data_IF_468368444809
#
_entry.id   IF_468368444809
#
_cell.length_a   1.000
_cell.length_b   1.000
_cell.length_c   1.000
_cell.angle_alpha   90.00
_cell.angle_beta   90.00
_cell.angle_gamma   90.00
#
_symmetry.space_group_name_H-M   'P 1'
#
loop_
_entity.id
_entity.type
_entity.pdbx_description
1 polymer ?
#
# COMPACT_ATOMS: atom_id res chain seq x y z
N UNK A 1 2.62 -10.32 -23.30
CA UNK A 1 2.61 -10.91 -21.84
C UNK A 1 3.45 -11.30 -21.55
N UNK A 2 3.64 -11.40 -19.85
CA UNK A 2 4.59 -11.20 -19.43
C UNK A 2 5.61 -12.68 -19.21
N UNK A 3 6.88 -12.50 -18.91
CA UNK A 3 7.72 -13.90 -19.35
C UNK A 3 7.95 -14.24 -17.48
N UNK A 4 7.52 -15.14 -17.43
CA UNK A 4 7.53 -15.78 -15.84
C UNK A 4 8.72 -16.54 -15.72
N UNK A 5 9.94 -15.95 -14.38
CA UNK A 5 10.70 -16.44 -14.17
C UNK A 5 11.11 -17.96 -13.96
N UNK A 6 11.84 -18.81 -13.38
CA UNK A 6 11.66 -19.95 -12.61
C UNK A 6 11.59 -20.20 -11.49
N UNK A 7 11.26 -19.00 -10.91
CA UNK A 7 10.58 -18.77 -9.75
C UNK A 7 9.29 -18.09 -9.18
N UNK A 8 8.76 -17.97 -10.40
CA UNK A 8 7.14 -17.98 -10.76
C UNK A 8 7.07 -16.19 -10.50
N UNK A 9 8.34 -15.38 -10.60
CA UNK A 9 8.10 -13.85 -10.41
C UNK A 9 7.98 -13.21 -12.22
N UNK A 10 6.82 -12.69 -12.89
CA UNK A 10 6.31 -12.16 -13.78
C UNK A 10 7.69 -10.91 -13.97
N UNK A 11 8.65 -11.14 -14.86
CA UNK A 11 9.53 -10.14 -15.82
C UNK A 11 8.73 -9.05 -16.32
N UNK A 12 8.83 -8.01 -16.27
CA UNK A 12 8.03 -7.02 -16.85
C UNK A 12 9.22 -5.89 -17.43
N UNK A 13 8.89 -5.60 -19.06
CA UNK A 13 9.63 -4.82 -19.78
C UNK A 13 9.80 -3.39 -18.91
N UNK A 14 10.31 -2.19 -19.12
CA UNK A 14 10.56 -1.02 -19.33
C UNK A 14 9.56 -0.67 -19.92
N UNK A 15 8.09 0.15 -19.38
CA UNK A 15 7.60 1.15 -20.30
C UNK A 15 5.44 0.27 -20.00
N UNK A 16 6.19 -0.42 -19.44
CA UNK A 16 4.92 -1.74 -18.98
C UNK A 16 3.88 -0.78 -18.31
N UNK A 17 2.72 -0.68 -18.80
CA UNK A 17 1.93 0.14 -17.91
C UNK A 17 0.62 -0.96 -17.02
N UNK A 18 1.04 -0.90 -15.40
CA UNK A 18 0.38 -1.73 -14.91
C UNK A 18 -1.10 -1.08 -14.29
N UNK A 19 -1.94 -1.73 -13.89
CA UNK A 19 -2.99 -1.36 -13.00
C UNK A 19 -3.43 -2.41 -11.81
N UNK A 20 -4.09 -2.04 -10.70
CA UNK A 20 -4.28 -2.80 -9.47
C UNK A 20 -5.56 -3.09 -9.91
N UNK A 21 -6.45 -4.45 -10.42
CA UNK A 21 -7.78 -4.37 -9.72
C UNK A 21 -7.82 -4.75 -8.91
N UNK A 22 -8.86 -4.29 -7.81
CA UNK A 22 -9.16 -4.61 -6.62
C UNK A 22 -10.56 -5.23 -6.13
N UNK A 23 -11.45 -6.12 -5.50
CA UNK A 23 -12.50 -6.39 -5.86
C UNK A 23 -13.13 -6.45 -4.06
N UNK A 24 -13.59 -5.65 -3.31
CA UNK A 24 -14.00 -5.88 -1.68
C UNK A 24 -15.09 -7.36 -1.81
N UNK A 25 -14.98 -8.34 -1.72
CA UNK A 25 -15.99 -9.46 -1.27
C UNK A 25 -15.88 -9.52 -0.03
N UNK A 26 -15.78 -8.56 0.61
CA UNK A 26 -16.56 -8.73 2.12
C UNK A 26 -17.91 -7.73 2.57
N UNK A 27 -18.72 -8.11 3.63
CA UNK A 27 -19.80 -7.68 3.57
C UNK A 27 -19.98 -6.39 4.37
N UNK A 28 -18.97 -5.65 4.88
CA UNK A 28 -18.36 -4.21 4.79
C UNK A 28 -17.51 -4.06 4.30
N UNK A 29 -17.86 -2.35 4.09
CA UNK A 29 -16.38 -1.63 3.61
C UNK A 29 -15.17 -1.63 3.72
N UNK A 30 -13.97 -1.50 3.13
CA UNK A 30 -12.87 -1.96 3.51
C UNK A 30 -11.92 -0.03 3.33
N UNK A 31 -11.16 0.07 3.80
CA UNK A 31 -10.20 1.23 3.57
C UNK A 31 -8.72 0.16 3.02
N UNK A 32 -8.56 0.59 1.93
CA UNK A 32 -7.67 0.50 0.89
C UNK A 32 -6.26 1.29 0.99
N UNK A 33 -5.19 0.53 0.66
CA UNK A 33 -3.96 1.32 0.76
C UNK A 33 -3.00 0.71 -0.14
N UNK A 34 -2.44 1.05 -1.29
CA UNK A 34 -0.99 0.82 -2.22
C UNK A 34 0.42 1.00 -2.21
N UNK A 35 0.96 0.75 -1.51
CA UNK A 35 2.49 1.31 -1.80
C UNK A 35 3.37 0.20 -2.35
N UNK A 36 4.40 0.72 -3.01
CA UNK A 36 4.83 0.13 -4.41
C UNK A 36 6.34 0.80 -3.61
N UNK A 37 7.64 -0.61 -3.61
CA UNK A 37 8.65 -0.43 -2.93
C UNK A 37 10.01 -1.25 -4.25
N UNK A 38 10.35 0.16 -5.00
CA UNK A 38 11.36 -0.26 -6.07
C UNK A 38 12.49 -0.90 -5.40
N UNK A 39 13.33 -1.05 -6.13
CA UNK A 39 14.16 -1.97 -6.54
C UNK A 39 15.92 -0.93 -5.69
N UNK A 40 15.88 -0.12 -5.83
CA UNK A 40 16.19 0.90 -4.78
C UNK A 40 15.94 1.25 -3.16
N UNK A 41 14.89 0.66 -3.09
CA UNK A 41 14.01 0.72 -1.84
C UNK A 41 13.38 2.23 -1.42
N UNK A 42 13.02 2.91 -2.60
CA UNK A 42 12.45 4.22 -2.60
C UNK A 42 10.78 3.52 -2.14
N UNK A 43 9.97 4.13 -1.76
CA UNK A 43 8.32 4.46 -1.61
C UNK A 43 7.41 5.05 -2.49
N UNK A 44 6.67 4.58 -2.89
CA UNK A 44 5.24 5.13 -3.60
C UNK A 44 4.30 4.83 -3.04
N UNK A 45 3.22 5.77 -2.85
CA UNK A 45 2.12 5.29 -2.34
C UNK A 45 1.65 5.71 -3.39
N UNK A 46 0.48 4.53 -4.07
CA UNK A 46 -0.33 4.82 -5.49
C UNK A 46 -1.62 4.98 -5.00
N UNK A 47 -1.88 4.75 -4.07
CA UNK A 47 -3.35 4.78 -3.48
C UNK A 47 -3.53 5.07 -1.97
N UNK A 48 -3.97 6.26 -1.29
CA UNK A 48 -4.34 7.13 -2.40
C UNK A 48 -2.83 8.19 -2.98
N UNK A 49 -3.05 8.26 -4.16
CA UNK A 49 -2.33 9.43 -5.03
C UNK A 49 -2.01 10.73 -4.80
N UNK A 50 -3.19 10.97 -3.86
CA UNK A 50 -3.80 12.58 -3.86
C UNK A 50 -3.44 12.95 -2.13
N UNK A 51 -2.51 13.34 -1.72
CA UNK A 51 -2.15 13.69 0.17
C UNK A 51 -3.12 14.26 0.18
N UNK A 52 -3.60 15.46 -0.46
CA UNK A 52 -4.81 16.45 0.23
C UNK A 52 -6.31 15.55 0.40
N UNK A 53 -6.44 14.47 -0.07
CA UNK A 53 -8.24 14.02 0.26
C UNK A 53 -8.61 13.54 1.24
N UNK A 54 -9.89 13.59 1.68
CA UNK A 54 -9.92 13.54 3.07
C UNK A 54 -9.84 11.60 3.05
N UNK A 55 -9.94 11.18 4.23
CA UNK A 55 -9.44 10.03 4.75
C UNK A 55 -10.74 9.11 3.72
N UNK A 56 -11.99 9.48 3.74
CA UNK A 56 -13.06 8.43 2.99
C UNK A 56 -12.47 7.94 1.37
N UNK A 57 -11.29 8.41 0.51
CA UNK A 57 -11.59 8.43 -0.30
C UNK A 57 -10.42 7.10 -0.63
N UNK A 58 -10.14 6.99 0.43
CA UNK A 58 -9.73 5.11 0.06
C UNK A 58 -10.36 4.05 0.87
N UNK A 59 -11.70 4.39 0.71
CA UNK A 59 -12.91 3.31 0.97
C UNK A 59 -13.63 2.60 -0.10
N UNK A 60 -13.52 1.34 0.05
CA UNK A 60 -13.93 0.70 -1.23
C UNK A 60 -15.25 -0.26 -0.80
N UNK A 61 -16.17 0.24 -0.92
CA UNK A 61 -17.34 -0.53 -0.28
C UNK A 61 -17.50 -1.85 -0.65
N UNK A 62 -18.47 -2.68 0.06
CA UNK A 62 -18.82 -3.96 0.26
C UNK A 62 -19.42 -4.35 -1.07
N UNK A 63 -18.41 -5.58 -2.12
CA UNK A 63 -19.06 -5.94 -3.43
C UNK A 63 -17.99 -4.71 -4.31
N UNK A 64 -17.71 -3.50 -3.77
CA UNK A 64 -17.64 -2.86 -4.65
C UNK A 64 -16.13 -3.19 -5.58
N UNK A 65 -15.97 -3.20 -7.19
CA UNK A 65 -14.77 -3.22 -8.35
C UNK A 65 -13.89 -2.23 -8.08
N UNK A 66 -13.12 -2.04 -8.06
CA UNK A 66 -12.07 -0.67 -8.56
C UNK A 66 -10.63 -1.13 -9.19
N UNK A 67 -10.33 -0.21 -9.96
CA UNK A 67 -9.19 -0.29 -10.66
C UNK A 67 -8.33 1.04 -10.57
N UNK A 68 -6.92 0.87 -10.26
CA UNK A 68 -6.40 1.70 -9.87
C UNK A 68 -5.03 1.72 -10.85
N UNK A 69 -4.46 2.70 -11.17
CA UNK A 69 -4.89 4.13 -11.22
C UNK A 69 -6.33 3.51 -12.81
N UNK A 70 -7.31 4.22 -12.14
CA UNK A 70 -8.46 4.25 -13.68
C UNK A 70 -8.09 5.54 -14.04
N UNK A 71 -8.93 5.31 -15.46
CA UNK A 71 -8.94 6.84 -15.96
C UNK A 71 -9.15 8.02 -15.52
N UNK A 72 -9.59 8.17 -14.96
CA UNK A 72 -10.23 9.22 -14.24
C UNK A 72 -9.19 9.83 -12.71
N UNK A 73 -8.23 8.98 -12.62
CA UNK A 73 -7.54 9.21 -11.60
C UNK A 73 -6.02 10.03 -11.73
N UNK A 74 -6.01 10.25 -13.23
CA UNK A 74 -5.06 11.09 -13.60
C UNK A 74 -3.99 11.23 -13.41
N UNK A 75 -3.71 9.37 -13.47
CA UNK A 75 -1.91 9.23 -13.47
C UNK A 75 -2.27 7.93 -14.00
N UNK A 76 -0.69 7.34 -14.29
CA UNK A 76 -0.50 5.99 -15.12
C UNK A 76 0.60 5.56 -14.11
N UNK A 77 0.78 3.68 -13.99
CA UNK A 77 1.52 3.55 -13.37
C UNK A 77 2.73 3.03 -14.45
N UNK A 78 3.41 2.74 -14.33
CA UNK A 78 4.80 2.12 -15.57
C UNK A 78 5.58 1.74 -14.57
N UNK A 79 5.95 0.21 -15.45
CA UNK A 79 7.96 -0.10 -14.96
C UNK A 79 8.62 0.96 -15.23
N UNK A 80 9.56 1.31 -14.39
CA UNK A 80 10.58 2.03 -14.45
C UNK A 80 11.76 1.27 -13.89
N UNK A 81 13.08 2.50 -14.29
CA UNK A 81 14.41 2.15 -13.68
C UNK A 81 14.06 2.62 -12.18
N UNK A 82 15.08 1.73 -11.06
CA UNK A 82 15.94 0.84 -11.61
C UNK A 82 15.65 -0.82 -11.90
N UNK A 83 15.99 -1.29 -12.68
CA UNK A 83 15.85 -2.78 -13.02
C UNK A 83 16.25 -3.88 -11.67
N UNK A 84 15.42 -4.68 -11.64
CA UNK A 84 15.13 -5.39 -10.18
C UNK A 84 13.95 -5.69 -9.66
N UNK A 85 14.24 -5.98 -8.53
CA UNK A 85 12.97 -6.99 -7.91
C UNK A 85 12.07 -5.23 -7.61
N UNK A 86 10.66 -5.18 -7.83
CA UNK A 86 9.44 -4.34 -7.43
C UNK A 86 8.08 -4.68 -6.21
N UNK A 87 8.07 -4.59 -4.95
CA UNK A 87 7.31 -4.97 -4.47
C UNK A 87 5.96 -4.04 -4.12
N UNK A 88 4.43 -4.19 -4.70
CA UNK A 88 3.40 -4.03 -4.27
C UNK A 88 3.08 -4.52 -2.71
N UNK A 89 2.75 -3.74 -2.34
CA UNK A 89 2.41 -3.70 -1.02
C UNK A 89 0.82 -3.15 -0.77
N UNK A 90 -0.13 -4.11 -0.85
CA UNK A 90 -2.02 -3.56 -0.84
C UNK A 90 -1.91 -4.24 0.83
N UNK A 91 -2.73 -3.40 1.28
CA UNK A 91 -3.13 -3.33 2.69
C UNK A 91 -4.75 -3.37 2.87
N UNK A 92 -5.23 -3.88 3.01
CA UNK A 92 -7.20 -3.96 3.08
C UNK A 92 -7.05 -3.91 4.91
N UNK A 93 -8.33 -2.67 5.14
CA UNK A 93 -8.57 -3.16 6.88
C UNK A 93 -9.84 -2.29 7.15
N UNK A 94 -10.93 -2.80 7.90
CA UNK A 94 -11.96 -2.23 8.44
C UNK A 94 -11.73 -1.36 9.05
N UNK A 95 -10.41 -0.44 9.40
CA UNK A 95 -10.08 0.75 9.68
C UNK A 95 -9.14 1.40 8.83
N UNK A 96 -9.18 2.98 9.18
CA UNK A 96 -8.54 3.80 8.21
C UNK A 96 -7.26 3.56 8.93
N UNK A 97 -5.91 3.50 7.89
CA UNK A 97 -4.22 3.99 8.40
C UNK A 97 -4.11 4.90 8.77
N UNK A 98 -4.94 5.37 9.66
CA UNK A 98 -4.81 7.07 9.90
C UNK A 98 -3.23 7.37 10.14
N UNK A 99 -2.68 6.62 11.06
CA UNK A 99 -1.45 7.37 11.87
C UNK A 99 0.06 7.25 10.24
N UNK A 100 -0.38 6.24 9.79
CA UNK A 100 1.16 5.83 8.65
C UNK A 100 0.48 6.81 7.58
N UNK A 101 -0.70 6.59 7.07
CA UNK A 101 -0.57 7.80 5.81
C UNK A 101 -0.19 9.06 6.68
N UNK A 102 -0.82 9.70 7.63
CA UNK A 102 -0.61 11.02 7.91
C UNK A 102 1.78 10.95 7.85
N UNK A 103 2.01 10.47 8.66
CA UNK A 103 3.70 10.06 8.30
C UNK A 103 4.12 10.16 7.28
N UNK A 104 3.37 9.34 5.73
CA UNK A 104 3.81 9.30 4.78
C UNK A 104 3.36 10.39 4.15
N UNK A 105 2.37 11.32 4.19
CA UNK A 105 1.94 12.82 3.80
C UNK A 105 3.31 13.68 4.50
N UNK A 106 3.48 13.40 5.75
CA UNK A 106 4.76 14.30 6.24
C UNK A 106 6.19 14.31 5.71
N UNK A 107 6.33 13.31 5.25
CA UNK A 107 7.19 13.17 4.58
C UNK A 107 7.65 13.80 2.95
N UNK A 108 5.92 13.30 2.66
CA UNK A 108 6.03 13.60 0.86
C UNK A 108 5.55 15.51 0.84
N UNK A 109 5.17 15.61 2.54
CA UNK A 109 4.99 17.89 2.37
C UNK A 109 6.43 18.00 2.95
N UNK A 110 7.18 17.66 3.46
CA UNK A 110 8.89 17.66 3.11
C UNK A 110 9.76 17.61 2.26
N UNK A 111 9.35 16.84 1.39
CA UNK A 111 9.95 17.05 -0.07
C UNK A 111 9.25 18.14 -1.19
N UNK A 112 8.11 18.18 -0.80
CA UNK A 112 7.49 19.51 -1.45
C UNK A 112 6.85 18.72 -2.60
N UNK A 113 6.23 17.46 -2.11
CA UNK A 113 5.47 16.48 -2.92
C UNK A 113 3.88 16.87 -2.70
N UNK A 114 3.10 17.10 -3.93
CA UNK A 114 1.73 16.67 -3.51
C UNK A 114 1.10 15.33 -3.99
N UNK A 115 1.97 14.49 -4.65
CA UNK A 115 1.47 13.53 -5.27
C UNK A 115 2.64 12.47 -5.64
N UNK A 116 2.53 11.32 -5.59
CA UNK A 116 4.04 10.34 -6.48
C UNK A 116 4.70 9.89 -5.22
N UNK A 117 6.44 9.41 -5.73
CA UNK A 117 6.53 8.64 -4.69
C UNK A 117 7.43 9.23 -4.04
N UNK A 118 7.72 8.65 -2.87
CA UNK A 118 8.83 9.44 -1.75
C UNK A 118 9.54 8.53 -1.28
N UNK A 119 10.54 9.27 -1.10
CA UNK A 119 12.48 8.44 -0.54
C UNK A 119 12.38 8.84 0.59
N UNK A 120 11.61 8.29 1.54
CA UNK A 120 12.05 8.18 3.10
C UNK A 120 13.02 8.11 3.66
N UNK A 121 14.06 8.79 4.30
CA UNK A 121 15.33 8.39 5.00
C UNK A 121 15.32 7.10 5.87
N UNK A 122 16.14 6.72 6.73
CA UNK A 122 16.21 5.23 7.11
C UNK A 122 15.15 5.90 8.67
N UNK A 123 14.95 7.14 9.73
CA UNK A 123 14.51 7.20 10.36
C UNK A 123 13.14 7.57 10.28
N UNK A 124 12.83 8.03 8.97
CA UNK A 124 11.72 8.16 8.32
C UNK A 124 10.46 7.25 8.13
N UNK A 125 11.64 5.85 7.77
CA UNK A 125 10.93 4.75 7.57
C UNK A 125 10.61 3.71 8.44
N UNK A 126 11.35 3.79 9.61
CA UNK A 126 11.07 3.18 10.51
C UNK A 126 9.73 4.00 11.54
N UNK A 127 9.91 4.98 11.26
CA UNK A 127 8.37 6.18 11.81
C UNK A 127 7.29 5.82 11.14
N UNK A 128 7.16 5.24 9.91
CA UNK A 128 6.23 4.96 9.35
C UNK A 128 5.71 3.41 9.50
N UNK A 129 6.61 2.51 9.73
CA UNK A 129 6.79 1.19 9.89
C UNK A 129 5.85 1.07 11.47
N UNK A 130 6.79 1.91 12.39
CA UNK A 130 6.08 1.86 13.85
C UNK A 130 4.51 2.21 13.91
N UNK A 131 3.98 3.49 13.25
CA UNK A 131 2.82 3.75 12.80
C UNK A 131 1.81 2.88 12.62
N UNK A 132 2.30 2.49 10.82
CA UNK A 132 1.35 1.24 10.49
C UNK A 132 1.56 0.21 11.45
N UNK A 133 1.88 -0.21 12.47
CA UNK A 133 1.83 -1.11 13.52
C UNK A 133 1.11 -0.68 14.45
N UNK A 134 0.84 0.29 14.79
CA UNK A 134 0.13 1.03 15.48
C UNK A 134 -1.30 1.45 14.80
N UNK A 135 -1.68 1.79 13.26
CA UNK A 135 -2.72 1.51 13.07
C UNK A 135 -3.17 0.15 13.04
N UNK A 136 -2.47 -0.76 12.92
CA UNK A 136 -3.10 -2.17 12.88
C UNK A 136 -3.75 -3.01 14.26
N UNK A 137 -2.81 -2.52 15.30
CA UNK A 137 -3.01 -2.66 16.56
C UNK A 137 -4.71 -2.07 16.90
N UNK A 138 -4.50 -0.90 16.82
CA UNK A 138 -5.78 0.23 16.86
C UNK A 138 -6.99 -0.47 16.04
N UNK A 139 -6.79 -1.61 14.64
CA UNK A 139 -7.73 -1.66 14.13
C UNK A 139 -8.33 -3.22 14.95
N UNK A 140 -7.41 -3.02 15.38
CA UNK A 140 -7.74 -4.84 16.24
C UNK A 140 -8.24 -4.78 17.56
N UNK A 141 -8.24 -3.61 18.13
CA UNK A 141 -8.59 -2.32 19.57
C UNK A 141 -10.18 -2.54 19.29
N UNK A 142 -10.46 -1.70 17.97
CA UNK A 142 -11.40 -1.05 18.07
C UNK A 142 -13.04 -1.66 17.40
N UNK A 143 -12.57 -2.69 17.58
CA UNK A 143 -14.23 -3.66 17.38
C UNK A 143 -14.31 -4.90 17.96
N UNK A 144 -13.39 -4.52 19.42
CA UNK A 144 -13.38 -5.93 20.58
C UNK A 144 -14.07 -4.84 21.60
N UNK A 145 -15.13 -4.62 21.97
CA UNK A 145 -15.69 -4.57 23.62
C UNK A 145 -15.99 -6.11 23.88
N UNK A 146 -14.44 -6.95 23.62
CA UNK A 146 -14.56 -7.71 24.09
C UNK A 146 -13.62 -8.35 25.35
N UNK A 147 -14.20 -7.91 26.40
CA UNK A 147 -13.35 -8.37 27.63
C UNK A 147 -12.35 -9.40 27.88
N UNK A 148 -11.04 -9.06 27.93
CA UNK A 148 -9.67 -10.06 28.38
C UNK A 148 -8.63 -10.24 27.73
N UNK A 149 -8.80 -9.96 26.91
CA UNK A 149 -7.10 -9.82 26.22
C UNK A 149 -6.37 -8.45 26.17
N UNK A 150 -5.85 -8.22 27.91
CA UNK A 150 -5.07 -7.40 27.76
C UNK A 150 -3.67 -7.93 27.60
N UNK A 151 -3.32 -7.22 26.31
CA UNK A 151 -1.58 -7.58 25.52
C UNK A 151 -0.80 -7.25 26.60
N UNK A 152 0.27 -8.15 27.41
CA UNK A 152 1.40 -7.54 27.61
C UNK A 152 2.47 -5.90 27.12
N UNK A 153 2.72 -5.31 27.98
CA UNK A 153 2.98 -4.32 27.66
C UNK A 153 4.50 -4.35 26.48
N UNK A 154 4.10 -3.75 25.73
CA UNK A 154 5.16 -3.76 24.33
C UNK A 154 4.92 -4.72 23.13
N UNK A 155 3.68 -5.79 23.07
CA UNK A 155 2.72 -6.67 22.34
C UNK A 155 2.01 -5.55 22.01
N UNK A 156 2.21 -5.75 20.12
CA UNK A 156 1.02 -5.02 19.01
C UNK A 156 0.04 -6.40 18.80
N UNK A 157 -1.34 -6.37 18.67
CA UNK A 157 -2.03 -7.09 18.19
C UNK A 157 -2.36 -6.84 16.87
N UNK A 158 -2.51 -8.09 16.42
CA UNK A 158 -3.41 -8.09 14.71
C UNK A 158 -4.40 -8.81 14.85
N UNK A 159 -5.37 -8.51 14.52
CA UNK A 159 -7.12 -9.59 13.97
C UNK A 159 -6.97 -9.63 12.73
N UNK A 160 -6.68 -10.89 12.56
CA UNK A 160 -6.49 -11.31 11.06
C UNK A 160 -8.21 -10.91 10.42
N UNK A 161 -8.90 -10.96 10.78
CA UNK A 161 -10.44 -11.04 10.73
C UNK A 161 -10.79 -9.69 10.16
N UNK A 162 -10.05 -8.41 11.06
CA UNK A 162 -10.25 -7.16 10.39
C UNK A 162 -9.09 -6.24 9.57
N UNK A 163 -8.00 -7.03 9.01
CA UNK A 163 -7.19 -7.20 8.44
C UNK A 163 -6.64 -8.19 7.34
N UNK A 164 -6.69 -7.44 5.94
CA UNK A 164 -5.88 -8.34 5.26
C UNK A 164 -4.63 -7.71 4.66
N UNK A 165 -3.31 -8.47 4.05
CA UNK A 165 -2.26 -7.90 3.54
C UNK A 165 -1.87 -8.86 2.46
N UNK A 166 -1.56 -8.05 1.31
CA UNK A 166 -1.26 -8.88 0.29
C UNK A 166 0.04 -8.32 -0.31
N UNK A 167 1.18 -8.69 -0.69
CA UNK A 167 2.63 -8.47 -1.39
C UNK A 167 2.70 -9.10 -2.85
N UNK A 168 2.80 -8.40 -3.96
CA UNK A 168 3.16 -8.84 -4.82
C UNK A 168 4.74 -8.39 -5.93
N UNK A 169 5.01 -9.43 -5.89
CA UNK A 169 6.50 -9.59 -6.70
C UNK A 169 6.44 -9.06 -8.24
N UNK A 170 6.77 -8.32 -8.90
CA UNK A 170 7.45 -8.30 -10.16
C UNK A 170 9.03 -7.39 -10.43
N UNK A 171 9.50 -8.32 -11.31
CA UNK A 171 11.29 -8.10 -11.52
C UNK A 171 10.43 -6.86 -13.06
N UNK A 172 11.73 -5.58 -12.78
CA UNK A 172 12.06 -4.55 -13.79
C UNK A 172 12.98 -5.21 -14.64
N UNK A 173 12.84 -5.22 -15.85
CA UNK A 173 14.14 -5.41 -16.87
C UNK A 173 14.19 -4.81 -18.13
N UNK A 174 15.69 -4.37 -18.67
CA UNK A 174 15.38 -3.81 -20.25
C UNK A 174 15.15 -5.02 -21.13
N UNK A 175 14.04 -4.93 -21.58
CA UNK A 175 14.29 -5.60 -23.22
C UNK A 175 14.85 -5.33 -24.10
N UNK A 176 16.32 -5.73 -24.26
CA UNK A 176 16.94 -5.53 -25.39
C UNK A 176 16.05 -6.45 -27.03
N UNK A 177 15.92 -5.34 -27.49
CA UNK A 177 15.59 -5.66 -28.54
C UNK A 177 16.62 -5.54 -30.00
#
# INVERSE_FOLDING_TARGET
PPVITENGIPKLPIGTQVAFELENQESVPLYVSILVIDAAGEMAVIFPNDWGVAEGATLLSAGEKRTIPSQNDGFKLTVGEPLGMTEALIIASTSPLRTSLKALQGIAKRGGKTRGPIAPNEDEFLDVTDKLLDDLDTATRGGLNVEGVNLPAGVRGVDTNKLAAMAILLMCLVECT
#
